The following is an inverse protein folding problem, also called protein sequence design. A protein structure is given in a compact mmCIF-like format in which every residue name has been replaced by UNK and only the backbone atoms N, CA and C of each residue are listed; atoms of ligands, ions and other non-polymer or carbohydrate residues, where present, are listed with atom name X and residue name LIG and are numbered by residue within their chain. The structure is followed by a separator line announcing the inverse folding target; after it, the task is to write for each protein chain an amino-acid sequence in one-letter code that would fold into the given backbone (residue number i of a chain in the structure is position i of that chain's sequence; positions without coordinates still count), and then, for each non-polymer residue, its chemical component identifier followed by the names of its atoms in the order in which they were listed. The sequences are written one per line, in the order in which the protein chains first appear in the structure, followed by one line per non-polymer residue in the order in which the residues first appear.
data_IF_961473709088
#
_entry.id   IF_961473709088
#
_cell.length_a   1.000
_cell.length_b   1.000
_cell.length_c   1.000
_cell.angle_alpha   90.00
_cell.angle_beta   90.00
_cell.angle_gamma   90.00
#
_symmetry.space_group_name_H-M   'P 1'
#
loop_
_entity.id
_entity.type
_entity.pdbx_description
1 polymer ?
#
# COMPACT_ATOMS: atom_id res chain seq x y z
N UNK A 1 4.41 -18.95 16.64
CA UNK A 1 5.56 -19.37 15.45
C UNK A 1 5.42 -17.38 15.84
N UNK A 2 6.58 -16.60 14.99
CA UNK A 2 6.27 -15.33 14.29
C UNK A 2 6.87 -15.27 13.37
N UNK A 3 6.18 -14.58 12.30
CA UNK A 3 6.36 -14.13 10.82
C UNK A 3 7.24 -13.33 11.08
N UNK A 4 8.17 -12.85 10.30
CA UNK A 4 8.68 -11.84 9.31
C UNK A 4 8.34 -11.56 7.46
N UNK A 5 7.73 -10.77 7.67
CA UNK A 5 7.61 -10.15 6.40
C UNK A 5 8.12 -9.55 5.70
N UNK A 6 9.40 -9.42 4.73
CA UNK A 6 9.82 -8.52 3.87
C UNK A 6 9.27 -8.22 2.80
N UNK A 7 9.17 -6.67 2.00
CA UNK A 7 8.87 -6.09 0.97
C UNK A 7 10.16 -5.54 0.25
N UNK A 8 10.00 -6.02 -0.95
CA UNK A 8 11.74 -5.79 -1.49
C UNK A 8 11.53 -5.08 -3.38
N UNK A 9 10.23 -4.39 -3.20
CA UNK A 9 10.20 -3.82 -5.08
C UNK A 9 9.75 -5.47 -5.98
N UNK A 10 10.49 -5.18 -7.45
CA UNK A 10 9.91 -6.11 -8.43
C UNK A 10 11.39 -6.85 -8.83
N UNK A 11 12.22 -7.73 -7.59
CA UNK A 11 13.07 -8.31 -7.35
C UNK A 11 13.10 -9.74 -7.72
N UNK A 12 14.02 -10.58 -8.63
CA UNK A 12 13.83 -11.70 -8.77
C UNK A 12 14.28 -12.65 -7.60
N UNK A 13 13.46 -13.75 -7.40
CA UNK A 13 13.71 -14.59 -6.40
C UNK A 13 14.92 -14.69 -5.44
N UNK A 14 15.74 -15.32 -6.71
CA UNK A 14 16.92 -15.51 -6.47
C UNK A 14 18.17 -13.82 -5.60
N UNK A 15 17.54 -13.49 -5.93
CA UNK A 15 18.30 -11.82 -5.70
C UNK A 15 17.72 -11.23 -4.04
N UNK A 16 16.53 -11.69 -3.74
CA UNK A 16 15.78 -11.47 -2.41
C UNK A 16 16.31 -12.84 -1.68
N UNK A 17 16.83 -13.76 -1.94
CA UNK A 17 17.02 -14.75 -1.46
C UNK A 17 18.63 -14.18 -0.44
N UNK A 18 19.02 -14.36 -1.18
CA UNK A 18 20.76 -13.70 -1.36
C UNK A 18 20.87 -12.51 -0.66
N UNK A 19 19.88 -11.28 -0.65
CA UNK A 19 20.44 -10.03 -0.02
C UNK A 19 19.54 -9.82 0.94
N UNK A 20 18.36 -10.70 1.26
CA UNK A 20 17.58 -10.14 2.57
C UNK A 20 16.66 -11.54 3.16
N UNK A 21 16.68 -12.39 2.89
CA UNK A 21 16.36 -13.61 3.31
C UNK A 21 17.22 -14.52 3.99
N UNK A 22 18.18 -14.31 3.26
CA UNK A 22 19.50 -14.91 4.50
C UNK A 22 19.81 -14.34 5.25
N UNK A 23 20.09 -13.02 5.30
CA UNK A 23 20.32 -12.42 6.08
C UNK A 23 18.84 -12.18 7.41
N UNK A 24 17.72 -11.76 7.49
CA UNK A 24 16.41 -12.30 8.17
C UNK A 24 16.43 -13.45 8.83
N UNK A 25 17.13 -14.47 8.13
CA UNK A 25 17.47 -16.10 8.49
C UNK A 25 18.28 -16.28 9.79
N UNK A 26 19.08 -15.70 9.22
CA UNK A 26 20.68 -15.89 10.06
C UNK A 26 20.38 -14.75 11.49
N UNK A 27 19.36 -13.43 10.78
CA UNK A 27 19.16 -13.07 12.28
C UNK A 27 18.12 -13.93 13.16
N UNK A 28 16.89 -14.28 12.46
CA UNK A 28 15.96 -14.46 13.57
C UNK A 28 16.93 -16.19 14.48
N UNK A 29 17.48 -17.06 13.66
CA UNK A 29 18.25 -18.08 14.32
C UNK A 29 19.13 -17.51 15.67
N UNK A 30 19.60 -16.34 15.18
CA UNK A 30 20.58 -15.74 16.70
C UNK A 30 19.57 -15.73 17.86
N UNK A 31 18.50 -15.33 17.65
CA UNK A 31 17.04 -15.30 18.97
C UNK A 31 16.86 -16.81 19.67
N UNK A 32 17.19 -16.06 21.34
CA UNK A 32 16.99 -16.89 22.02
C UNK A 32 15.84 -17.84 21.69
N UNK A 33 15.87 -19.00 22.38
CA UNK A 33 14.18 -19.87 22.27
C UNK A 33 14.01 -20.46 20.98
N UNK A 34 14.77 -20.04 19.75
CA UNK A 34 14.59 -20.35 18.45
C UNK A 34 14.73 -22.05 18.17
N UNK A 35 13.75 -22.50 17.94
CA UNK A 35 13.88 -24.10 17.55
C UNK A 35 13.97 -24.11 15.99
N UNK A 36 13.11 -23.96 15.05
CA UNK A 36 13.44 -23.64 13.95
C UNK A 36 13.32 -22.57 13.36
N UNK A 37 13.67 -22.23 12.02
CA UNK A 37 13.48 -21.15 11.02
C UNK A 37 13.55 -21.41 9.70
N UNK A 38 12.03 -20.83 9.05
CA UNK A 38 11.83 -21.36 7.15
C UNK A 38 11.63 -20.07 6.74
N UNK A 39 11.88 -20.01 5.41
CA UNK A 39 11.16 -18.81 4.74
C UNK A 39 10.82 -19.46 3.12
N UNK A 40 10.00 -18.92 2.89
CA UNK A 40 9.20 -18.75 1.47
C UNK A 40 9.89 -17.53 0.95
N UNK A 41 10.62 -17.30 -0.73
CA UNK A 41 10.99 -16.10 -1.10
C UNK A 41 10.19 -16.35 -2.38
N UNK A 42 9.64 -15.35 -2.78
CA UNK A 42 8.97 -14.46 -4.52
C UNK A 42 9.63 -13.52 -4.53
N UNK A 43 9.19 -13.65 -5.92
CA UNK A 43 9.49 -12.68 -6.55
C UNK A 43 8.92 -10.53 -5.79
N UNK A 44 10.35 -10.34 -4.98
CA UNK A 44 9.95 -8.78 -4.67
C UNK A 44 9.56 -9.09 -3.03
N UNK A 45 9.42 -10.30 -2.08
CA UNK A 45 8.93 -10.64 -1.07
C UNK A 45 9.27 -11.56 -0.43
N UNK A 46 9.73 -11.60 0.73
CA UNK A 46 10.05 -13.05 1.59
C UNK A 46 9.04 -13.04 2.99
N UNK A 47 9.00 -14.21 3.34
CA UNK A 47 8.01 -14.63 4.84
C UNK A 47 9.43 -15.17 5.24
N UNK A 48 9.55 -15.36 6.61
CA UNK A 48 10.77 -16.00 7.47
C UNK A 48 9.31 -16.63 8.51
N UNK A 49 9.19 -17.48 8.85
CA UNK A 49 8.86 -18.50 9.68
C UNK A 49 9.74 -18.47 11.05
N UNK A 50 9.57 -18.24 12.46
CA UNK A 50 10.67 -18.45 13.11
C UNK A 50 9.54 -18.83 14.22
N UNK A 51 9.90 -20.59 14.11
CA UNK A 51 9.04 -21.25 15.50
C UNK A 51 10.03 -21.65 16.95
N UNK A 52 9.69 -21.31 18.02
CA UNK A 52 9.69 -21.25 18.91
C UNK A 52 9.33 -22.62 19.87
N UNK A 53 10.45 -22.77 21.04
CA UNK A 53 9.62 -23.63 22.30
C UNK A 53 8.36 -23.41 23.13
N UNK A 54 8.05 -24.07 23.05
CA UNK A 54 6.70 -24.30 23.78
C UNK A 54 6.99 -23.46 25.63
N UNK A 55 8.38 -23.23 25.85
CA UNK A 55 8.31 -22.32 27.49
C UNK A 55 8.72 -21.04 26.92
N UNK A 56 8.86 -20.81 25.78
CA UNK A 56 9.33 -19.09 25.39
C UNK A 56 8.75 -18.16 25.85
N UNK A 57 8.83 -17.07 26.26
CA UNK A 57 7.50 -15.86 26.16
C UNK A 57 7.60 -15.38 24.76
N UNK A 58 6.28 -15.72 24.28
CA UNK A 58 6.01 -15.11 22.79
C UNK A 58 6.22 -13.33 22.43
N UNK A 59 5.89 -13.22 23.81
CA UNK A 59 6.07 -11.30 23.67
C UNK A 59 7.41 -10.73 23.98
N UNK A 60 8.03 -11.15 24.87
CA UNK A 60 9.20 -11.04 24.48
C UNK A 60 10.48 -11.30 23.48
N UNK A 61 10.03 -12.77 22.95
CA UNK A 61 10.19 -13.08 21.47
C UNK A 61 10.07 -12.43 20.49
N UNK A 62 8.52 -11.77 20.59
CA UNK A 62 8.68 -10.68 19.24
C UNK A 62 8.83 -9.27 19.44
N UNK A 63 8.81 -8.78 20.80
CA UNK A 63 9.63 -7.17 20.71
C UNK A 63 11.33 -7.47 20.30
N UNK A 64 11.71 -9.10 20.82
CA UNK A 64 13.57 -8.76 20.02
C UNK A 64 13.58 -9.22 18.70
N UNK A 65 12.56 -10.00 18.08
CA UNK A 65 12.73 -10.00 17.08
C UNK A 65 12.68 -9.09 16.20
N UNK A 66 11.17 -7.91 16.66
CA UNK A 66 11.03 -6.90 15.81
C UNK A 66 12.51 -5.76 16.06
N UNK A 67 12.79 -5.65 16.91
CA UNK A 67 14.67 -4.80 16.96
C UNK A 67 15.29 -5.40 16.47
N UNK A 68 15.68 -6.72 16.09
CA UNK A 68 16.50 -6.86 15.55
C UNK A 68 16.31 -6.75 13.86
N UNK A 69 15.38 -6.95 13.42
CA UNK A 69 15.21 -7.08 12.14
C UNK A 69 14.53 -5.29 12.06
N UNK A 70 14.56 -4.32 12.54
CA UNK A 70 13.88 -3.11 12.48
C UNK A 70 15.29 -2.44 12.25
N UNK A 71 16.54 -2.92 12.05
CA UNK A 71 17.78 -2.63 11.40
C UNK A 71 18.17 -2.87 10.41
N UNK A 72 17.20 -4.13 9.73
CA UNK A 72 17.21 -4.10 8.03
C UNK A 72 16.42 -3.28 7.49
N UNK A 73 15.30 -2.55 8.16
CA UNK A 73 14.36 -1.38 7.24
C UNK A 73 15.18 -0.79 6.99
N UNK A 74 16.66 -0.49 7.29
CA UNK A 74 17.38 1.20 7.24
C UNK A 74 17.82 0.53 5.44
N UNK A 75 18.18 -0.77 5.19
CA UNK A 75 18.18 -1.09 3.86
C UNK A 75 17.68 -0.59 2.33
N UNK A 76 17.87 0.21 1.44
CA UNK A 76 17.63 1.08 0.18
C UNK A 76 16.80 -0.05 -0.20
N UNK A 77 16.97 -1.60 -0.23
CA UNK A 77 16.54 -2.45 -0.73
C UNK A 77 15.03 -3.05 -0.15
N UNK A 78 14.92 -2.49 1.01
CA UNK A 78 13.93 -3.03 1.44
C UNK A 78 13.00 -1.77 1.40
N UNK A 79 11.74 -2.30 1.29
CA UNK A 79 10.84 -1.38 1.47
C UNK A 79 9.78 -1.23 2.41
N UNK A 80 9.05 -2.56 2.92
CA UNK A 80 8.59 -2.91 4.05
C UNK A 80 9.19 -4.27 4.54
N UNK A 81 9.53 -4.08 6.20
CA UNK A 81 9.36 -5.21 7.29
C UNK A 81 8.36 -5.15 8.29
N UNK A 82 8.03 -6.09 8.49
CA UNK A 82 6.75 -6.27 9.46
C UNK A 82 6.98 -7.81 9.68
N UNK A 83 6.72 -7.49 11.14
CA UNK A 83 6.73 -8.93 11.81
C UNK A 83 5.51 -8.96 12.74
N UNK A 84 4.93 -9.95 12.31
CA UNK A 84 3.91 -10.72 13.22
C UNK A 84 3.66 -12.09 13.95
N UNK A 85 2.81 -11.70 14.73
CA UNK A 85 2.73 -13.18 15.73
C UNK A 85 1.52 -14.30 14.85
N UNK A 86 1.92 -15.23 14.74
CA UNK A 86 0.99 -16.08 14.31
C UNK A 86 0.48 -17.00 15.67
N UNK A 87 -0.88 -16.66 15.35
CA UNK A 87 -1.70 -17.35 16.68
C UNK A 87 -2.13 -18.89 15.80
N UNK A 88 -1.87 -19.64 15.90
CA UNK A 88 -2.23 -20.91 15.60
C UNK A 88 -3.74 -21.24 16.03
N UNK A 89 -4.40 -20.43 16.56
CA UNK A 89 -5.84 -19.99 16.90
C UNK A 89 -6.79 -19.56 15.56
N UNK A 90 -6.00 -18.69 14.85
CA UNK A 90 -6.61 -17.53 14.01
C UNK A 90 -7.17 -18.02 13.02
N UNK A 91 -8.14 -19.15 13.01
CA UNK A 91 -8.92 -19.15 11.87
C UNK A 91 -10.05 -18.32 11.78
N UNK A 92 -10.57 -17.95 11.19
CA UNK A 92 -11.88 -17.41 11.06
C UNK A 92 -12.93 -17.64 11.41
N UNK A 93 -13.50 -17.31 12.54
CA UNK A 93 -14.69 -17.71 12.82
C UNK A 93 -16.32 -17.80 12.34
N UNK A 94 -15.74 -17.15 11.26
CA UNK A 94 -16.93 -16.22 10.48
C UNK A 94 -16.44 -15.97 8.78
N UNK A 95 -16.68 -16.33 7.86
CA UNK A 95 -16.41 -16.21 6.57
C UNK A 95 -17.44 -15.61 5.88
N UNK A 96 -17.72 -14.82 5.42
CA UNK A 96 -19.08 -13.88 4.53
C UNK A 96 -18.62 -13.68 3.28
N UNK A 97 -19.49 -14.08 2.05
CA UNK A 97 -18.95 -13.49 1.14
C UNK A 97 -20.04 -12.20 0.87
N UNK A 98 -19.64 -11.07 0.34
CA UNK A 98 -20.79 -10.23 0.08
C UNK A 98 -20.35 -9.68 -1.49
N UNK A 99 -21.88 -9.69 -1.83
CA UNK A 99 -22.06 -9.41 -3.33
C UNK A 99 -23.08 -8.24 -3.34
N UNK A 100 -22.98 -7.64 -4.60
CA UNK A 100 -24.09 -7.08 -4.81
C UNK A 100 -24.93 -7.07 -6.14
N UNK A 101 -25.98 -7.02 -6.51
CA UNK A 101 -27.06 -7.49 -7.40
C UNK A 101 -26.73 -6.32 -8.57
N UNK A 102 -26.63 -5.78 -8.76
CA UNK A 102 -25.93 -4.05 -9.89
C UNK A 102 -24.76 -4.04 -9.81
N UNK A 103 -23.84 -3.74 -8.83
CA UNK A 103 -22.29 -2.99 -8.75
C UNK A 103 -21.70 -4.33 -8.49
N UNK A 104 -20.86 -4.80 -9.57
CA UNK A 104 -19.78 -5.53 -10.13
C UNK A 104 -18.41 -5.28 -9.69
N UNK A 105 -18.02 -4.00 -9.54
CA UNK A 105 -17.05 -3.26 -9.53
C UNK A 105 -16.36 -3.58 -8.00
N UNK A 106 -15.18 -4.64 -7.83
CA UNK A 106 -15.04 -5.21 -6.39
C UNK A 106 -13.93 -3.76 -5.60
N UNK A 107 -13.73 -2.18 -6.41
CA UNK A 107 -13.36 -1.72 -5.63
C UNK A 107 -14.36 -0.60 -4.85
N UNK A 108 -15.47 -0.38 -5.72
CA UNK A 108 -16.74 -0.49 -5.26
C UNK A 108 -17.31 -0.79 -3.61
N UNK A 109 -17.26 -2.24 -3.49
CA UNK A 109 -17.61 -3.24 -3.06
C UNK A 109 -16.39 -2.92 -1.76
N UNK A 110 -15.29 -2.89 -1.87
CA UNK A 110 -14.30 -2.65 -1.57
C UNK A 110 -14.18 -1.49 -0.45
N UNK A 111 -15.09 -0.09 -0.90
CA UNK A 111 -14.68 0.87 0.04
C UNK A 111 -16.01 1.10 0.95
N UNK A 112 -17.07 0.30 0.82
CA UNK A 112 -18.34 0.20 1.62
C UNK A 112 -17.70 -0.93 2.93
N UNK A 113 -17.28 -1.69 2.30
CA UNK A 113 -16.73 -3.08 2.96
C UNK A 113 -15.65 -2.68 4.24
N UNK A 114 -14.52 -2.00 3.69
CA UNK A 114 -13.61 -0.84 4.49
C UNK A 114 -14.09 0.29 5.22
N UNK A 115 -14.60 1.25 4.78
CA UNK A 115 -14.90 2.38 5.34
C UNK A 115 -16.73 2.21 6.55
N UNK A 116 -17.09 1.03 5.91
CA UNK A 116 -18.10 1.66 6.77
C UNK A 116 -18.62 -0.27 7.58
N UNK A 117 -18.47 -1.34 7.06
CA UNK A 117 -18.47 -2.86 7.42
C UNK A 117 -17.91 -3.01 8.44
N UNK A 118 -16.15 -3.00 8.25
CA UNK A 118 -15.00 -3.18 8.52
C UNK A 118 -15.45 -2.55 10.12
N UNK A 119 -15.49 -1.23 10.04
CA UNK A 119 -15.44 -0.15 11.36
C UNK A 119 -16.83 -0.51 12.60
N UNK A 120 -17.83 -0.83 11.87
CA UNK A 120 -19.19 -1.38 12.41
C UNK A 120 -18.77 -3.13 13.04
N UNK A 121 -18.14 -3.92 12.31
CA UNK A 121 -17.85 -5.47 13.15
C UNK A 121 -16.55 -5.13 13.88
N UNK A 122 -15.60 -4.47 13.93
CA UNK A 122 -14.68 -4.57 14.97
C UNK A 122 -15.08 -3.75 16.32
N UNK A 123 -16.39 -3.39 16.24
CA UNK A 123 -16.98 -2.54 17.30
C UNK A 123 -17.80 -3.93 17.90
N UNK A 124 -17.92 -5.27 17.45
CA UNK A 124 -18.76 -6.15 18.20
C UNK A 124 -18.08 -6.87 19.02
N UNK A 125 -18.77 -7.05 20.28
CA UNK A 125 -17.94 -7.67 21.33
C UNK A 125 -17.14 -9.05 21.39
N UNK A 126 -15.92 -9.25 21.34
CA UNK A 126 -14.89 -10.33 21.31
C UNK A 126 -14.58 -10.13 19.19
N UNK A 127 -14.53 -9.78 18.84
CA UNK A 127 -14.00 -9.37 17.59
C UNK A 127 -12.83 -8.62 17.53
N UNK A 128 -11.92 -10.00 17.19
CA UNK A 128 -9.97 -8.71 17.39
C UNK A 128 -10.11 -8.59 16.21
N UNK A 129 -10.25 -9.16 14.81
CA UNK A 129 -9.86 -8.23 13.59
C UNK A 129 -10.78 -9.19 12.45
N UNK A 130 -10.76 -7.95 11.13
CA UNK A 130 -11.27 -8.22 9.83
C UNK A 130 -10.88 -8.17 8.74
N UNK A 131 -10.56 -9.44 8.04
CA UNK A 131 -9.76 -9.23 7.05
C UNK A 131 -10.17 -9.70 5.85
N UNK A 132 -10.42 -8.61 4.80
CA UNK A 132 -10.61 -9.03 2.84
C UNK A 132 -10.19 -9.55 2.37
N UNK A 133 -10.35 -9.99 1.46
CA UNK A 133 -10.17 -11.24 0.62
C UNK A 133 -10.80 -10.50 -1.01
N UNK A 134 -10.43 -10.98 -1.97
CA UNK A 134 -10.45 -10.69 -3.54
C UNK A 134 -11.10 -9.05 -3.96
N UNK A 135 -10.48 -8.30 -2.95
CA UNK A 135 -10.64 -6.37 -2.96
C UNK A 135 -9.88 -6.62 -4.59
N UNK A 136 -10.12 -4.79 -5.12
CA UNK A 136 -9.35 -4.78 -6.06
C UNK A 136 -9.59 -2.88 -5.28
N UNK A 137 -8.25 -2.33 -6.10
CA UNK A 137 -7.67 -1.32 -5.71
C UNK A 137 -7.46 -0.85 -7.10
N UNK A 138 -8.64 0.66 -7.04
CA UNK A 138 -8.26 1.75 -8.37
C UNK A 138 -6.68 1.97 -7.61
N UNK A 139 -5.57 2.24 -8.80
CA UNK A 139 -4.56 3.03 -9.14
C UNK A 139 -4.59 3.63 -10.31
N UNK A 140 -3.91 4.69 -10.22
CA UNK A 140 -3.46 5.81 -11.04
C UNK A 140 -2.20 5.21 -11.85
N UNK A 141 -2.47 4.99 -13.05
CA UNK A 141 -0.95 4.19 -13.90
C UNK A 141 -1.02 5.39 -14.66
N UNK A 142 0.36 5.53 -14.70
CA UNK A 142 1.39 6.36 -15.56
C UNK A 142 2.43 5.38 -16.50
N UNK A 143 1.89 5.30 -17.73
CA UNK A 143 2.55 4.79 -18.97
C UNK A 143 3.31 5.60 -19.84
N UNK A 144 4.69 5.53 -19.63
CA UNK A 144 5.20 6.59 -19.88
C UNK A 144 5.85 5.71 -21.43
N UNK A 145 6.09 6.71 -22.54
CA UNK A 145 6.61 6.85 -23.70
C UNK A 145 8.18 6.52 -23.98
N UNK A 146 8.73 5.23 -23.89
CA UNK A 146 10.30 5.46 -24.17
C UNK A 146 10.82 6.30 -24.99
N UNK A 147 10.44 6.77 -26.21
CA UNK A 147 10.99 7.29 -27.40
C UNK A 147 10.72 8.88 -26.66
N UNK A 148 9.85 9.62 -26.23
CA UNK A 148 9.42 10.96 -25.48
C UNK A 148 10.54 11.36 -24.63
N UNK A 149 10.81 9.64 -23.85
CA UNK A 149 11.53 10.25 -22.69
C UNK A 149 13.12 10.42 -23.00
N UNK A 150 13.38 9.44 -23.60
CA UNK A 150 14.33 9.66 -24.86
C UNK A 150 14.67 11.11 -25.55
N UNK A 151 13.84 11.56 -26.17
CA UNK A 151 13.58 13.05 -26.95
C UNK A 151 14.04 14.07 -25.81
N UNK A 152 13.59 14.12 -24.40
CA UNK A 152 13.48 15.11 -23.40
C UNK A 152 14.30 15.06 -22.62
N UNK A 153 15.40 13.86 -22.41
CA UNK A 153 16.62 13.54 -21.89
C UNK A 153 15.89 12.71 -20.60
N UNK A 154 14.62 12.69 -20.60
CA UNK A 154 14.34 12.02 -19.05
C UNK A 154 14.15 10.56 -18.83
N UNK A 155 13.87 10.38 -17.64
CA UNK A 155 13.98 9.01 -16.62
C UNK A 155 13.08 8.65 -16.50
N UNK A 156 12.28 7.18 -16.02
CA UNK A 156 10.93 7.10 -15.23
C UNK A 156 11.29 7.26 -14.15
N UNK A 157 11.75 7.05 -13.21
CA UNK A 157 12.69 7.37 -12.31
C UNK A 157 12.65 8.34 -11.59
N UNK A 158 13.16 9.41 -12.90
CA UNK A 158 12.89 10.96 -12.45
C UNK A 158 11.43 11.45 -12.35
N UNK A 159 10.90 10.92 -13.52
CA UNK A 159 9.18 11.50 -13.72
C UNK A 159 8.98 10.88 -11.76
N UNK A 160 9.41 9.70 -11.47
CA UNK A 160 8.52 9.42 -10.19
C UNK A 160 8.58 10.66 -8.76
N UNK A 161 10.03 10.64 -8.89
CA UNK A 161 11.00 11.04 -8.06
C UNK A 161 10.18 12.79 -7.98
N UNK A 162 10.04 13.38 -8.96
CA UNK A 162 9.10 14.81 -9.39
C UNK A 162 7.39 14.77 -8.91
N UNK A 163 7.00 13.62 -9.30
CA UNK A 163 5.74 13.20 -8.39
C UNK A 163 5.52 13.11 -6.97
N UNK A 164 6.63 12.27 -6.50
CA UNK A 164 6.51 12.11 -5.07
C UNK A 164 6.73 13.72 -4.26
N UNK A 165 7.81 14.31 -4.87
CA UNK A 165 8.07 15.85 -4.29
C UNK A 165 7.00 16.65 -4.41
N UNK A 166 6.22 16.44 -5.60
CA UNK A 166 4.94 17.60 -5.95
C UNK A 166 3.92 17.14 -4.89
N UNK A 167 3.78 16.01 -4.82
CA UNK A 167 2.63 15.23 -4.04
C UNK A 167 2.91 15.00 -2.29
N UNK A 168 3.43 16.53 -1.62
CA UNK A 168 3.86 16.36 -0.55
C UNK A 168 3.38 17.54 0.13
N UNK A 169 2.47 17.88 1.40
CA UNK A 169 2.42 18.89 1.93
C UNK A 169 3.61 20.04 2.62
N UNK A 170 3.75 21.24 2.32
CA UNK A 170 4.99 21.24 2.59
C UNK A 170 4.38 22.51 3.91
N UNK A 171 4.66 22.20 5.02
CA UNK A 171 4.89 23.12 5.70
C UNK A 171 5.83 24.84 5.51
N UNK A 172 4.70 26.08 5.58
CA UNK A 172 5.49 27.13 4.92
C UNK A 172 5.65 28.13 6.47
N UNK A 173 6.08 27.17 7.25
CA UNK A 173 6.31 28.08 8.27
C UNK A 173 5.49 28.60 9.53
N UNK A 174 5.31 29.49 10.31
CA UNK A 174 4.08 30.22 10.98
C UNK A 174 4.38 31.78 10.72
N UNK A 175 3.47 32.42 11.02
CA UNK A 175 3.73 33.76 10.70
C UNK A 175 2.69 34.65 11.86
N UNK A 176 3.58 35.35 12.88
CA UNK A 176 2.44 35.97 13.76
C UNK A 176 2.13 37.56 13.70
N UNK A 177 1.20 37.63 13.99
CA UNK A 177 0.59 38.57 14.00
C UNK A 177 0.05 39.13 15.00
N UNK A 178 0.49 40.08 15.96
CA UNK A 178 0.60 40.83 17.34
C UNK A 178 0.24 39.23 18.02
N UNK A 179 0.01 39.03 18.95
CA UNK A 179 -0.33 37.79 19.85
C UNK A 179 -0.53 36.57 19.19
N UNK A 180 -1.13 36.55 18.02
CA UNK A 180 -1.85 35.46 17.06
C UNK A 180 -0.68 34.93 16.34
N UNK A 181 -0.90 33.60 16.85
CA UNK A 181 0.10 32.45 15.84
C UNK A 181 -0.68 31.94 14.45
N UNK A 182 0.02 32.11 13.42
CA UNK A 182 -0.71 31.87 12.14
C UNK A 182 0.12 30.81 11.40
N UNK A 183 -0.08 29.08 11.92
CA UNK A 183 0.73 28.05 10.45
C UNK A 183 0.20 28.23 8.83
N UNK A 184 1.12 28.35 8.19
CA UNK A 184 0.92 28.50 7.30
C UNK A 184 1.27 27.65 6.59
N UNK A 185 -0.04 26.93 5.88
CA UNK A 185 0.08 25.31 5.18
C UNK A 185 0.39 25.33 4.11
N UNK A 186 1.00 25.10 2.96
CA UNK A 186 0.78 24.86 1.70
C UNK A 186 0.23 22.98 1.39
N UNK A 187 -0.58 23.19 0.57
CA UNK A 187 -1.70 21.98 0.76
C UNK A 187 -1.21 21.76 -0.88
N UNK A 188 -0.36 21.12 -1.35
CA UNK A 188 -0.07 20.81 -2.72
C UNK A 188 -0.49 19.33 -3.18
N UNK A 189 -1.87 18.63 -2.63
CA UNK A 189 -1.91 17.87 -2.81
C UNK A 189 -2.62 17.44 -4.29
N UNK A 190 -2.34 16.19 -4.61
CA UNK A 190 -2.65 16.05 -5.92
C UNK A 190 -3.84 15.52 -6.29
N UNK A 191 -5.06 15.76 -6.64
CA UNK A 191 -6.60 15.52 -6.52
C UNK A 191 -7.34 15.18 -7.75
N UNK A 192 -7.06 15.38 -8.64
CA UNK A 192 -7.49 15.26 -9.86
C UNK A 192 -6.47 14.38 -11.03
N UNK A 193 -7.17 13.54 -11.96
CA UNK A 193 -6.18 12.96 -13.05
C UNK A 193 -5.85 14.60 -13.84
N UNK A 194 -6.32 15.34 -13.89
CA UNK A 194 -6.06 16.34 -14.79
C UNK A 194 -4.68 17.12 -14.71
N UNK A 195 -4.21 16.97 -12.83
CA UNK A 195 -3.25 17.73 -12.09
C UNK A 195 -1.99 17.03 -12.06
N UNK A 196 -2.33 15.57 -12.17
CA UNK A 196 -1.01 14.66 -12.53
C UNK A 196 -0.94 15.06 -14.00
N UNK A 197 -1.57 14.79 -15.13
CA UNK A 197 -1.29 15.80 -15.99
C UNK A 197 -0.67 16.68 -16.69
N UNK A 198 -0.77 17.82 -16.03
CA UNK A 198 0.05 19.48 -16.01
C UNK A 198 0.95 19.53 -14.93
N UNK A 199 1.46 18.29 -14.42
CA UNK A 199 2.52 18.10 -13.51
C UNK A 199 3.88 18.91 -14.93
N UNK A 200 4.93 19.22 -14.57
CA UNK A 200 5.60 19.59 -15.30
C UNK A 200 7.03 19.36 -14.95
N UNK A 201 7.20 18.13 -16.16
CA UNK A 201 8.37 16.84 -15.85
C UNK A 201 10.01 17.51 -16.45
N UNK A 202 10.06 18.40 -17.30
CA UNK A 202 10.74 19.02 -18.04
C UNK A 202 10.44 20.71 -18.35
N UNK A 203 11.84 21.21 -18.70
CA UNK A 203 11.87 22.26 -19.78
C UNK A 203 12.74 22.06 -20.98
N UNK A 204 12.11 21.97 -21.86
CA UNK A 204 12.67 22.33 -23.04
C UNK A 204 13.56 24.07 -23.70
N UNK A 205 14.58 23.58 -23.58
CA UNK A 205 15.42 25.61 -24.32
C UNK A 205 15.27 25.17 -26.10
N UNK A 206 14.37 26.40 -26.29
CA UNK A 206 14.13 26.52 -27.65
C UNK A 206 15.55 27.31 -28.20
N UNK A 207 15.83 26.34 -28.76
CA UNK A 207 17.38 26.34 -29.41
C UNK A 207 16.46 26.92 -30.80
N UNK A 208 16.31 28.28 -30.91
CA UNK A 208 16.12 28.63 -32.60
C UNK A 208 17.23 28.94 -32.97
N UNK A 209 17.42 28.23 -34.10
CA UNK A 209 18.73 27.75 -35.03
C UNK A 209 18.60 28.95 -35.71
N UNK A 210 19.41 30.33 -35.48
CA UNK A 210 19.45 31.54 -36.11
C UNK A 210 20.80 31.28 -36.29
N UNK A 211 21.76 30.64 -37.59
CA UNK A 211 22.94 31.22 -38.18
C UNK A 211 22.60 32.36 -38.33
N UNK A 212 23.64 32.89 -37.58
CA UNK A 212 23.99 34.89 -38.24
C UNK A 212 25.31 35.17 -37.28
N UNK A 213 26.63 34.84 -38.17
CA UNK A 213 27.60 35.61 -37.04
C UNK A 213 27.53 37.36 -36.85
N UNK A 214 28.43 37.42 -35.73
CA UNK A 214 29.01 38.30 -35.55
C UNK A 214 28.26 39.73 -35.27
N UNK A 215 28.18 40.10 -33.75
CA UNK A 215 28.32 40.88 -32.78
C UNK A 215 28.26 40.86 -31.42
N UNK A 216 29.05 41.20 -30.69
CA UNK A 216 28.88 41.35 -29.39
C UNK A 216 28.11 42.66 -28.92
N UNK A 217 26.97 41.97 -28.16
CA UNK A 217 26.41 43.05 -27.42
C UNK A 217 25.63 42.19 -26.24
N UNK A 218 26.06 42.66 -25.02
CA UNK A 218 25.50 42.14 -23.67
C UNK A 218 23.97 42.37 -23.60
N UNK A 219 23.16 41.86 -23.94
CA UNK A 219 21.82 41.66 -23.22
C UNK A 219 20.95 40.40 -22.51
N UNK A 220 20.98 40.52 -21.28
CA UNK A 220 20.76 39.11 -21.39
C UNK A 220 19.05 38.81 -21.87
N UNK A 221 19.29 37.98 -23.20
CA UNK A 221 18.32 37.15 -23.99
C UNK A 221 17.82 36.07 -22.86
N UNK A 222 16.74 36.22 -22.51
CA UNK A 222 15.40 35.65 -21.51
C UNK A 222 15.56 34.43 -22.20
N UNK A 223 15.92 33.55 -21.98
CA UNK A 223 15.97 31.63 -23.08
C UNK A 223 14.38 31.45 -22.20
N UNK A 224 13.59 32.02 -23.47
CA UNK A 224 12.16 31.30 -22.86
C UNK A 224 12.42 30.02 -22.73
N UNK A 225 12.39 28.90 -21.68
CA UNK A 225 12.39 27.59 -21.32
C UNK A 225 10.52 27.34 -21.31
N UNK A 226 10.37 26.76 -22.53
CA UNK A 226 8.78 26.13 -22.76
C UNK A 226 9.12 24.69 -21.66
N UNK A 227 7.59 25.11 -20.69
CA UNK A 227 7.23 23.62 -20.30
C UNK A 227 7.10 22.69 -20.77
N UNK A 228 7.54 21.23 -20.68
CA UNK A 228 7.06 19.93 -20.87
C UNK A 228 6.19 19.72 -19.82
N UNK A 229 5.04 18.91 -20.22
CA UNK A 229 4.19 18.29 -19.14
C UNK A 229 4.23 16.57 -19.05
N UNK A 230 3.41 15.71 -17.88
CA UNK A 230 3.56 14.71 -18.03
C UNK A 230 2.69 14.14 -19.09
N UNK A 231 1.30 14.81 -19.32
CA UNK A 231 0.64 14.09 -20.93
C UNK A 231 1.36 14.44 -22.00
N UNK A 232 2.66 15.31 -22.11
CA UNK A 232 3.17 14.78 -23.60
C UNK A 232 3.96 13.97 -23.63
N UNK A 233 4.68 13.19 -22.45
CA UNK A 233 5.74 12.07 -22.39
C UNK A 233 5.22 10.82 -22.08
N UNK A 234 3.76 10.91 -21.37
CA UNK A 234 3.01 9.74 -20.63
C UNK A 234 1.41 10.01 -20.73
N UNK A 235 1.00 8.86 -20.60
CA UNK A 235 -0.59 8.70 -20.77
C UNK A 235 -0.84 8.31 -19.22
N UNK A 236 -1.86 8.93 -18.59
CA UNK A 236 -2.78 8.96 -17.22
C UNK A 236 -3.53 8.23 -17.02
N UNK A 237 -3.59 7.09 -16.59
CA UNK A 237 -5.02 6.55 -16.27
C UNK A 237 -5.54 6.02 -15.15
N UNK A 238 -6.79 5.82 -15.02
CA UNK A 238 -7.23 5.17 -13.88
C UNK A 238 -7.27 3.61 -14.18
N UNK A 239 -6.86 2.43 -13.59
CA UNK A 239 -7.10 0.94 -13.81
C UNK A 239 -7.30 0.31 -12.38
N UNK A 240 -7.78 -0.77 -12.55
CA UNK A 240 -7.84 -1.69 -10.99
C UNK A 240 -6.33 -1.82 -11.05
N UNK A 241 -6.01 -2.17 -10.09
CA UNK A 241 -4.75 -3.06 -9.87
C UNK A 241 -5.10 -4.44 -9.81
N UNK A 242 -4.03 -5.08 -10.66
CA UNK A 242 -4.31 -6.57 -10.68
C UNK A 242 -4.78 -7.56 -9.33
N UNK A 243 -5.65 -7.65 -9.23
CA UNK A 243 -5.96 -8.35 -7.49
C UNK A 243 -4.88 -9.83 -7.48
N UNK A 244 -4.16 -9.57 -6.21
CA UNK A 244 -3.79 -10.69 -6.19
C UNK A 244 -4.06 -11.80 -5.33
N UNK A 245 -5.55 -11.48 -5.08
CA UNK A 245 -6.35 -12.76 -4.47
C UNK A 245 -7.55 -12.67 -5.06
N UNK A 246 -8.64 -13.69 -5.50
CA UNK A 246 -9.35 -13.73 -6.25
C UNK A 246 -10.55 -14.67 -4.73
N UNK A 247 -11.85 -13.92 -5.02
CA UNK A 247 -12.80 -14.30 -4.39
C UNK A 247 -13.87 -14.76 -4.81
N UNK A 248 -14.87 -16.44 -4.77
CA UNK A 248 -15.85 -16.12 -5.97
C UNK A 248 -16.98 -16.92 -5.00
N UNK A 249 -18.10 -16.78 -5.01
CA UNK A 249 -19.15 -17.59 -4.36
C UNK A 249 -20.17 -17.83 -6.13
N UNK A 250 -20.38 -19.37 -5.87
CA UNK A 250 -21.37 -20.06 -6.98
C UNK A 250 -20.52 -19.33 -8.38
N UNK A 251 -19.42 -19.11 -8.41
CA UNK A 251 -18.69 -18.83 -9.71
C UNK A 251 -18.50 -17.20 -9.76
N UNK A 252 -19.35 -16.40 -8.84
CA UNK A 252 -19.60 -14.83 -9.22
C UNK A 252 -18.37 -14.38 -8.65
N UNK A 253 -17.56 -13.01 -8.79
CA UNK A 253 -16.55 -12.99 -8.01
C UNK A 253 -17.31 -12.09 -7.26
N UNK A 254 -17.04 -12.07 -5.70
CA UNK A 254 -17.02 -11.29 -4.36
C UNK A 254 -15.79 -11.04 -3.57
N UNK A 255 -16.27 -10.33 -2.56
CA UNK A 255 -15.89 -9.41 -1.42
C UNK A 255 -15.85 -10.54 -0.65
N UNK A 256 -14.80 -11.84 0.18
CA UNK A 256 -14.37 -12.42 1.43
C UNK A 256 -14.28 -11.52 2.01
N UNK A 257 -14.79 -11.46 3.71
CA UNK A 257 -14.73 -11.46 4.87
C UNK A 257 -14.82 -12.05 6.03
N UNK A 258 -13.43 -12.16 6.30
CA UNK A 258 -13.11 -13.15 7.25
C UNK A 258 -12.64 -12.27 8.96
N UNK A 259 -13.84 -13.21 9.89
CA UNK A 259 -13.67 -12.79 10.57
C UNK A 259 -13.11 -13.31 11.77
N UNK A 260 -12.09 -12.49 12.59
CA UNK A 260 -11.59 -13.63 13.67
C UNK A 260 -11.61 -13.24 15.17
N UNK A 261 -12.09 -13.37 16.12
CA UNK A 261 -12.39 -13.54 17.49
C UNK A 261 -10.79 -13.29 18.32
N UNK A 262 -11.25 -12.44 19.58
CA UNK A 262 -10.31 -12.58 20.67
C UNK A 262 -10.33 -13.95 21.03
N UNK A 263 -9.05 -14.32 21.52
CA UNK A 263 -8.27 -15.49 21.96
C UNK A 263 -8.96 -16.25 23.36
N UNK A 264 -9.69 -15.23 24.15
CA UNK A 264 -10.33 -15.40 25.36
C UNK A 264 -11.79 -15.35 25.41
N UNK A 265 -12.13 -14.59 24.55
CA UNK A 265 -14.06 -15.04 24.42
C UNK A 265 -14.39 -16.31 23.59
N UNK A 266 -16.08 -16.00 24.06
CA UNK A 266 -16.42 -17.19 23.88
C UNK A 266 -17.09 -17.38 22.38
N UNK A 267 -16.87 -18.16 21.57
CA UNK A 267 -16.78 -18.14 19.90
C UNK A 267 -19.03 -18.27 19.99
N UNK A 268 -19.43 -18.99 20.51
CA UNK A 268 -21.29 -18.46 20.29
C UNK A 268 -21.33 -17.77 20.33
N UNK A 269 -21.23 -16.94 21.61
CA UNK A 269 -21.44 -15.51 21.69
C UNK A 269 -21.01 -14.56 20.77
N UNK A 270 -19.82 -14.67 20.49
CA UNK A 270 -19.33 -13.84 19.34
C UNK A 270 -20.00 -13.99 18.32
N UNK A 271 -20.44 -15.08 17.42
CA UNK A 271 -20.80 -15.60 16.11
C UNK A 271 -22.78 -14.89 16.88
N UNK A 272 -23.60 -15.10 17.68
CA UNK A 272 -24.43 -14.54 17.81
C UNK A 272 -24.89 -12.80 17.78
N UNK A 273 -23.53 -12.27 18.74
CA UNK A 273 -23.14 -11.00 18.08
C UNK A 273 -23.38 -10.64 16.83
N UNK A 274 -22.17 -11.03 15.55
CA UNK A 274 -21.90 -10.90 14.61
C UNK A 274 -23.25 -11.34 13.50
N UNK A 275 -24.15 -12.13 14.18
CA UNK A 275 -25.22 -12.47 13.27
C UNK A 275 -26.37 -11.67 13.39
N UNK A 276 -26.29 -10.76 14.73
CA UNK A 276 -26.91 -9.57 14.80
C UNK A 276 -26.80 -8.37 14.22
N UNK A 277 -25.66 -8.15 13.95
CA UNK A 277 -25.15 -6.86 13.48
C UNK A 277 -25.29 -7.11 11.85
N UNK A 278 -25.32 -8.53 11.29
CA UNK A 278 -25.19 -8.81 9.88
C UNK A 278 -26.74 -8.74 9.05
N UNK A 279 -27.76 -9.16 10.46
CA UNK A 279 -28.79 -8.38 9.96
C UNK A 279 -29.00 -7.10 10.18
N UNK A 280 -28.41 -6.36 10.63
CA UNK A 280 -28.80 -4.59 10.97
C UNK A 280 -27.98 -4.27 9.17
N UNK A 281 -26.84 -4.57 8.94
CA UNK A 281 -26.14 -4.77 7.82
C UNK A 281 -27.31 -4.79 6.63
N UNK A 282 -27.79 -6.13 6.71
CA UNK A 282 -29.15 -6.37 5.46
C UNK A 282 -30.14 -5.17 5.46
N UNK A 283 -30.66 -4.57 6.82
CA UNK A 283 -31.84 -3.91 6.58
C UNK A 283 -31.34 -2.33 6.13
N UNK A 284 -29.87 -1.61 6.54
CA UNK A 284 -29.04 -0.76 6.09
C UNK A 284 -28.59 -0.72 4.50
N UNK A 285 -28.04 -1.56 4.24
CA UNK A 285 -27.29 -1.58 2.95
C UNK A 285 -28.54 -2.13 2.03
N UNK A 286 -29.42 -1.92 1.36
CA UNK A 286 -30.32 -2.44 0.29
C UNK A 286 -29.67 -2.65 -0.74
N UNK A 287 -29.62 -4.15 -1.62
CA UNK A 287 -28.64 -4.38 -2.98
C UNK A 287 -27.90 -5.31 -2.59
N UNK A 288 -27.24 -5.19 -1.32
CA UNK A 288 -25.75 -5.69 -0.83
C UNK A 288 -26.29 -7.36 -0.43
N UNK A 289 -25.99 -8.27 -0.23
CA UNK A 289 -26.48 -9.44 -0.30
C UNK A 289 -25.09 -9.98 0.48
N UNK A 290 -25.58 -10.83 2.11
CA UNK A 290 -24.70 -11.21 2.50
C UNK A 290 -24.31 -12.83 2.75
N UNK A 291 -23.71 -13.67 2.07
CA UNK A 291 -23.59 -14.85 2.14
C UNK A 291 -22.56 -15.43 3.25
N UNK A 292 -23.24 -16.44 4.41
CA UNK A 292 -22.58 -16.85 4.96
C UNK A 292 -22.17 -18.50 5.24
N UNK A 293 -20.64 -18.54 4.76
CA UNK A 293 -19.63 -19.65 4.09
C UNK A 293 -19.27 -20.69 5.28
N UNK A 294 -18.98 -20.12 6.09
CA UNK A 294 -18.57 -20.62 7.77
C UNK A 294 -18.44 -20.25 8.64
#
# INVERSE_FOLDING_TARGET
ALYVEVKSGQRPPEEVEKLITTNVESTAARQEGVKSVYSVTKVGYTKVTVEYGWDQDMDAAFLDLQRSVSSLSQDESIEEVNVTRYDANATPIMTIALTHNEVKDMNELRKIAENYMRNELVRVDGIADIQLNGQEQAIVEISTNPYMLEAFGLTADGIASQITAINQNVSGGTITDGDIQYTVKGVNLITSLQDIENIIVAFKENSSGGSSSSSESTSSASKTKAPVYLKDVATVSIRNKDPENLARYNGERCLGISIYKENKYNTVNAVENLLAKIDEFRKSLPGYDFHIIS
#
